data_IF_262896956038
#
_entry.id   IF_262896956038
#
_cell.length_a   1.000
_cell.length_b   1.000
_cell.length_c   1.000
_cell.angle_alpha   90.00
_cell.angle_beta   90.00
_cell.angle_gamma   90.00
#
_symmetry.space_group_name_H-M   'P 1'
#
loop_
_entity.id
_entity.type
_entity.pdbx_description
1 polymer ?
#
# COMPACT_ATOMS: atom_id res chain seq x y z
N UNK A 1 18.02 17.59 18.71
CA UNK A 1 17.14 17.59 17.40
C UNK A 1 16.07 18.32 17.84
N UNK A 2 14.81 17.89 18.27
CA UNK A 2 13.55 18.75 19.07
C UNK A 2 14.11 19.47 20.15
N UNK A 3 15.12 19.49 20.97
CA UNK A 3 15.54 20.31 21.78
C UNK A 3 15.67 21.86 21.06
N UNK A 4 16.58 21.85 19.45
CA UNK A 4 17.00 23.07 18.85
C UNK A 4 15.76 23.62 18.35
N UNK A 5 14.20 22.73 18.34
CA UNK A 5 13.56 23.71 17.78
C UNK A 5 12.52 24.97 18.48
N UNK A 6 12.43 25.56 18.02
CA UNK A 6 11.47 27.42 18.11
C UNK A 6 10.31 27.07 18.25
N UNK A 7 10.12 26.48 20.02
CA UNK A 7 8.77 25.99 20.37
C UNK A 7 8.55 26.44 21.52
N UNK A 8 7.07 26.74 22.11
CA UNK A 8 6.95 26.46 23.66
C UNK A 8 7.95 25.64 24.13
N UNK A 9 7.95 26.03 25.37
CA UNK A 9 9.72 25.57 26.26
C UNK A 9 8.60 23.99 26.87
N UNK A 10 7.27 24.21 27.79
CA UNK A 10 6.21 23.88 28.29
C UNK A 10 5.76 22.62 27.29
N UNK A 11 5.26 22.94 26.55
CA UNK A 11 5.12 22.24 25.25
C UNK A 11 6.10 21.08 24.69
N UNK A 12 7.33 21.37 24.46
CA UNK A 12 8.30 20.87 24.30
C UNK A 12 9.17 19.63 25.46
N UNK A 13 8.75 20.11 26.39
CA UNK A 13 9.04 19.54 27.44
C UNK A 13 8.44 17.92 28.03
N UNK A 14 7.02 18.19 27.92
CA UNK A 14 6.24 17.24 28.06
C UNK A 14 5.98 16.35 26.52
N UNK A 15 6.65 16.89 25.36
CA UNK A 15 6.34 16.32 24.08
C UNK A 15 7.83 15.04 24.25
N UNK A 16 8.80 15.69 24.74
CA UNK A 16 9.93 14.95 24.95
C UNK A 16 9.79 14.39 26.01
N UNK A 17 9.10 14.29 26.66
CA UNK A 17 8.66 13.37 28.04
C UNK A 17 8.22 11.89 27.33
N UNK A 18 6.88 12.43 27.15
CA UNK A 18 6.47 11.63 25.83
C UNK A 18 7.00 10.92 24.60
N UNK A 19 8.11 11.14 24.76
CA UNK A 19 8.75 10.85 23.41
C UNK A 19 9.57 10.01 24.06
N UNK A 20 10.60 10.00 25.27
CA UNK A 20 11.21 9.28 25.37
C UNK A 20 10.71 7.97 26.70
N UNK A 21 9.13 8.20 27.13
CA UNK A 21 8.75 6.94 27.57
C UNK A 21 7.90 5.92 27.16
N UNK A 22 6.90 6.41 25.67
CA UNK A 22 6.23 5.63 24.74
C UNK A 22 6.59 6.33 23.58
N UNK A 23 6.41 7.40 22.72
CA UNK A 23 6.12 7.68 21.66
C UNK A 23 7.20 7.14 20.69
N UNK A 24 8.08 6.73 21.11
CA UNK A 24 10.18 6.55 20.12
C UNK A 24 9.42 5.03 20.00
N UNK A 25 9.59 4.28 20.95
CA UNK A 25 9.11 2.80 20.83
C UNK A 25 7.81 2.45 19.80
N UNK A 26 6.99 3.56 20.15
CA UNK A 26 5.51 3.02 19.50
C UNK A 26 5.74 3.36 17.83
N UNK A 27 6.58 4.34 17.62
CA UNK A 27 6.40 5.54 16.17
C UNK A 27 7.82 5.54 15.86
N UNK A 28 8.40 4.75 15.74
CA UNK A 28 9.91 5.02 15.49
C UNK A 28 10.31 5.25 14.55
N UNK A 29 9.33 5.14 13.18
CA UNK A 29 9.73 5.36 12.18
C UNK A 29 9.31 6.94 12.09
N UNK A 30 7.96 7.52 12.56
CA UNK A 30 7.57 8.57 12.54
C UNK A 30 8.79 9.73 13.22
N UNK A 31 9.27 9.10 14.45
CA UNK A 31 10.32 9.88 15.25
C UNK A 31 11.54 9.99 14.96
N UNK A 32 12.17 9.21 13.95
CA UNK A 32 13.27 8.93 13.43
C UNK A 32 13.66 10.17 11.80
N UNK A 33 12.71 10.90 11.51
CA UNK A 33 12.44 11.52 10.60
C UNK A 33 12.10 12.82 11.03
N UNK A 34 12.82 13.78 10.99
CA UNK A 34 13.21 15.10 11.76
C UNK A 34 12.06 15.86 11.49
N UNK A 35 11.21 15.88 10.21
CA UNK A 35 10.13 16.82 9.20
C UNK A 35 8.63 15.82 10.28
N UNK A 36 8.86 14.83 10.18
CA UNK A 36 7.96 13.73 10.83
C UNK A 36 7.99 14.64 12.28
N UNK A 37 8.73 13.84 13.09
CA UNK A 37 9.22 14.69 14.57
C UNK A 37 8.48 15.87 15.00
N UNK A 38 8.80 16.83 13.74
CA UNK A 38 8.05 18.26 13.90
C UNK A 38 6.23 18.08 13.97
N UNK A 39 5.77 17.70 12.71
CA UNK A 39 4.47 17.06 12.92
C UNK A 39 4.07 16.55 13.93
N UNK A 40 4.71 15.58 14.51
CA UNK A 40 3.75 15.04 15.60
C UNK A 40 4.08 15.64 16.56
N UNK A 41 4.67 16.78 17.00
CA UNK A 41 5.12 17.64 17.72
C UNK A 41 3.83 18.88 17.91
N UNK A 42 3.60 19.07 17.03
CA UNK A 42 2.45 20.26 16.50
C UNK A 42 0.81 18.85 16.65
N UNK A 43 0.67 17.78 16.07
CA UNK A 43 -0.31 17.25 16.86
C UNK A 43 -0.60 16.68 17.75
N UNK A 44 0.47 16.57 18.91
CA UNK A 44 0.75 16.25 20.11
C UNK A 44 0.56 17.44 20.97
N UNK A 45 0.82 19.18 20.55
CA UNK A 45 0.48 19.79 21.56
C UNK A 45 -1.44 19.77 21.35
N UNK A 46 -1.55 19.75 20.56
CA UNK A 46 -3.58 19.88 19.96
C UNK A 46 -4.29 19.08 20.56
N UNK A 47 -3.69 17.63 20.27
CA UNK A 47 -4.32 15.96 20.60
C UNK A 47 -3.95 15.67 22.08
N UNK A 48 -3.00 15.63 22.45
CA UNK A 48 -2.15 15.02 23.50
C UNK A 48 -1.91 13.99 23.79
N UNK A 49 -1.87 12.75 22.49
CA UNK A 49 -1.46 11.57 21.92
C UNK A 49 -1.12 11.46 20.64
N UNK A 50 -0.71 10.86 20.16
CA UNK A 50 -0.27 10.25 18.66
C UNK A 50 -1.21 8.60 18.64
N UNK A 51 -1.93 8.53 17.75
CA UNK A 51 -2.37 7.44 17.14
C UNK A 51 -1.74 6.09 16.77
N UNK A 52 -1.64 4.64 17.30
CA UNK A 52 -0.79 3.68 16.91
C UNK A 52 -0.99 3.42 15.12
N UNK A 53 -2.43 3.82 14.70
CA UNK A 53 -2.68 3.67 12.92
C UNK A 53 -1.73 5.21 12.65
N UNK A 54 -1.27 4.65 11.53
CA UNK A 54 -0.79 5.82 10.08
C UNK A 54 -1.63 6.55 9.98
N UNK A 55 -2.72 6.19 9.66
CA UNK A 55 -3.56 7.25 8.62
C UNK A 55 -4.27 7.81 9.45
N UNK A 56 -4.68 7.50 10.87
CA UNK A 56 -5.31 8.88 11.84
C UNK A 56 -4.20 9.32 12.38
N UNK A 57 -2.92 9.54 12.41
CA UNK A 57 -1.96 10.23 12.64
C UNK A 57 -1.79 11.39 11.59
N UNK A 58 -1.86 11.34 10.29
CA UNK A 58 -2.06 12.37 9.25
C UNK A 58 -3.39 12.51 9.68
N UNK A 59 -4.26 12.16 9.49
CA UNK A 59 -6.09 12.65 9.84
C UNK A 59 -5.55 14.04 11.21
N UNK A 60 -5.34 13.76 11.82
CA UNK A 60 -4.91 14.53 13.26
C UNK A 60 -3.70 15.58 12.95
N UNK A 61 -3.06 15.37 12.21
CA UNK A 61 -1.77 16.10 11.48
C UNK A 61 -2.04 17.03 10.66
N UNK A 62 -3.28 16.89 9.81
CA UNK A 62 -3.99 17.90 9.15
C UNK A 62 -4.76 18.46 9.82
N UNK A 63 -5.42 18.29 10.48
CA UNK A 63 -5.91 18.92 11.25
C UNK A 63 -5.60 19.88 12.34
N UNK A 64 -4.41 19.27 12.61
CA UNK A 64 -3.51 20.41 13.52
C UNK A 64 -3.47 21.39 12.71
N UNK A 65 -2.63 20.72 11.39
CA UNK A 65 -2.00 21.91 10.06
C UNK A 65 -3.21 23.16 10.14
N UNK A 66 -4.38 22.78 10.09
CA UNK A 66 -5.77 23.44 9.40
C UNK A 66 -5.68 24.46 10.87
N UNK A 67 -5.69 23.91 12.32
CA UNK A 67 -6.52 24.39 13.51
C UNK A 67 -5.14 25.32 13.74
N UNK A 68 -4.13 25.30 13.39
CA UNK A 68 -2.82 26.13 13.97
C UNK A 68 -2.62 27.18 13.50
N UNK A 69 -3.91 27.63 13.08
CA UNK A 69 -4.31 28.74 12.89
C UNK A 69 -4.72 30.30 14.09
N UNK A 70 -4.98 29.04 15.05
CA UNK A 70 -6.38 29.44 15.93
C UNK A 70 -5.14 29.91 17.44
N UNK A 71 -3.97 29.31 17.44
CA UNK A 71 -3.07 29.70 18.53
C UNK A 71 -1.94 30.28 18.41
N UNK A 72 -2.00 31.28 17.36
CA UNK A 72 -0.43 32.12 16.99
C UNK A 72 -0.69 32.49 18.65
N UNK A 73 0.51 32.35 19.12
CA UNK A 73 0.54 33.68 20.74
C UNK A 73 0.78 35.04 20.97
N UNK A 74 0.19 35.84 19.36
CA UNK A 74 0.00 37.29 19.57
C UNK A 74 -1.21 37.49 19.03
N UNK A 75 -2.42 36.43 18.71
CA UNK A 75 -3.51 37.46 18.51
C UNK A 75 -3.94 37.42 16.82
N UNK A 76 -2.21 37.48 16.13
CA UNK A 76 -2.64 37.35 14.94
C UNK A 76 -3.29 36.37 14.14
N UNK A 77 -4.81 36.07 14.27
CA UNK A 77 -5.09 35.13 13.35
C UNK A 77 -4.48 35.32 12.01
N UNK A 78 -3.57 34.37 11.14
CA UNK A 78 -2.86 34.68 9.34
C UNK A 78 -4.60 34.10 9.37
N UNK A 79 -5.03 35.52 8.11
CA UNK A 79 -6.51 35.15 7.47
C UNK A 79 -6.06 33.92 6.32
N UNK A 80 -7.22 33.10 6.26
CA UNK A 80 -7.39 32.34 5.17
C UNK A 80 -7.07 32.62 3.94
N UNK A 81 -6.19 32.75 2.95
CA UNK A 81 -6.27 32.73 1.53
C UNK A 81 -7.51 32.18 0.70
N UNK A 82 -8.33 31.68 0.89
CA UNK A 82 -9.27 31.06 0.43
C UNK A 82 -10.67 30.52 0.43
N UNK A 83 -10.92 30.82 2.09
CA UNK A 83 -11.87 30.59 2.63
C UNK A 83 -12.63 29.62 2.60
N UNK A 84 -11.77 28.68 1.89
CA UNK A 84 -11.98 27.02 1.80
C UNK A 84 -12.44 26.13 3.41
N UNK A 85 -13.37 25.93 3.90
CA UNK A 85 -13.38 25.00 5.06
C UNK A 85 -12.77 23.89 5.13
N UNK A 86 -12.02 23.12 6.42
CA UNK A 86 -11.56 22.02 5.86
C UNK A 86 -11.56 20.78 5.59
N UNK A 87 -13.00 20.44 4.97
CA UNK A 87 -13.31 19.67 4.25
C UNK A 87 -13.39 20.12 3.12
N UNK A 88 -13.28 20.83 2.51
CA UNK A 88 -13.04 21.72 1.06
C UNK A 88 -12.06 21.32 0.37
N UNK A 89 -11.08 22.17 1.51
CA UNK A 89 -9.52 22.05 1.22
C UNK A 89 -9.04 20.88 1.31
N UNK A 90 -9.56 19.68 2.14
CA UNK A 90 -9.18 18.25 1.99
C UNK A 90 -9.40 17.60 0.56
N UNK A 91 -10.53 17.59 0.80
CA UNK A 91 -11.50 17.01 -0.88
C UNK A 91 -10.17 17.37 -2.33
N UNK A 92 -10.19 18.81 -2.21
CA UNK A 92 -9.27 19.08 -3.22
C UNK A 92 -7.95 18.97 -3.03
N UNK A 93 -7.42 18.80 -2.04
CA UNK A 93 -6.15 18.18 -1.80
C UNK A 93 -6.02 17.10 -2.15
N UNK A 94 -6.45 16.36 -1.30
CA UNK A 94 -7.12 14.75 -1.96
C UNK A 94 -6.89 14.65 -3.36
N UNK A 95 -7.93 15.06 -4.36
CA UNK A 95 -7.21 15.29 -5.74
C UNK A 95 -5.99 15.24 -6.30
N UNK A 96 -5.68 16.80 -5.93
CA UNK A 96 -4.39 17.40 -6.31
C UNK A 96 -3.41 15.98 -5.82
N UNK A 97 -3.27 15.20 -4.55
CA UNK A 97 -2.35 14.27 -4.19
C UNK A 97 -2.41 12.89 -4.95
N UNK A 98 -4.06 12.30 -5.48
CA UNK A 98 -3.88 11.45 -6.38
C UNK A 98 -3.05 12.00 -7.53
N UNK A 99 -3.24 12.66 -8.14
CA UNK A 99 -3.05 13.43 -9.53
C UNK A 99 -1.77 13.30 -9.71
N UNK A 100 -1.05 14.01 -8.45
CA UNK A 100 0.68 14.02 -8.46
C UNK A 100 1.18 12.76 -8.33
N UNK A 101 0.71 11.78 -7.14
CA UNK A 101 0.90 10.72 -7.30
C UNK A 101 0.85 9.30 -8.39
N UNK A 102 -0.09 9.49 -8.81
CA UNK A 102 -0.88 8.87 -10.20
C UNK A 102 0.60 9.28 -11.58
N UNK A 103 1.42 10.33 -11.17
CA UNK A 103 2.22 10.67 -12.19
C UNK A 103 3.74 10.49 -11.43
N UNK A 104 3.59 10.33 -10.18
CA UNK A 104 4.94 9.93 -9.62
C UNK A 104 6.10 11.53 -9.42
N UNK A 105 5.11 12.42 -9.25
CA UNK A 105 5.45 13.70 -9.09
C UNK A 105 6.09 14.16 -7.96
N UNK A 106 7.21 14.34 -7.58
CA UNK A 106 7.69 14.28 -6.25
C UNK A 106 8.05 16.10 -5.67
N UNK A 107 8.43 16.62 -7.37
CA UNK A 107 8.82 17.93 -7.32
C UNK A 107 7.96 18.29 -8.51
N UNK A 108 7.23 19.82 -8.37
CA UNK A 108 6.70 20.41 -9.35
C UNK A 108 7.34 21.79 -9.38
N UNK A 109 7.50 22.05 -10.65
CA UNK A 109 7.99 23.62 -11.10
C UNK A 109 6.63 24.72 -10.59
N UNK A 110 6.81 25.73 -10.62
CA UNK A 110 5.77 27.05 -10.81
C UNK A 110 4.80 26.86 -11.82
N UNK A 111 4.89 26.37 -12.94
CA UNK A 111 4.14 26.65 -13.65
C UNK A 111 3.29 25.01 -13.78
N UNK A 112 3.75 24.02 -13.24
CA UNK A 112 3.00 22.48 -13.31
C UNK A 112 2.18 22.70 -11.85
N UNK A 113 2.52 23.28 -10.73
CA UNK A 113 1.71 23.81 -9.50
C UNK A 113 0.60 24.46 -9.92
N UNK A 114 0.82 25.50 -10.51
CA UNK A 114 -0.66 26.29 -11.05
C UNK A 114 -1.46 25.68 -11.70
N UNK A 115 -1.08 24.78 -12.71
CA UNK A 115 -2.10 24.02 -13.88
C UNK A 115 -2.64 23.02 -12.82
N UNK A 116 -1.91 22.00 -12.27
CA UNK A 116 -2.41 20.99 -11.28
C UNK A 116 -3.85 21.76 -10.62
N UNK A 117 -3.36 22.89 -9.40
CA UNK A 117 -4.10 23.72 -8.72
C UNK A 117 -5.50 23.65 -9.52
N UNK A 118 -5.68 24.65 -10.32
CA UNK A 118 -6.40 25.00 -11.82
C UNK A 118 -7.58 23.70 -11.80
N UNK A 119 -7.08 22.63 -12.56
CA UNK A 119 -7.47 21.26 -12.61
C UNK A 119 -8.48 20.77 -11.11
N UNK A 120 -8.05 21.07 -10.02
CA UNK A 120 -8.63 20.36 -9.00
C UNK A 120 -9.47 21.21 -8.28
N UNK A 121 -9.41 22.83 -9.38
CA UNK A 121 -10.79 23.66 -8.78
C UNK A 121 -11.49 23.66 -9.60
N UNK A 122 -11.11 23.59 -10.71
CA UNK A 122 -11.83 23.02 -12.08
C UNK A 122 -12.92 21.86 -11.68
N UNK A 123 -12.34 20.91 -10.83
CA UNK A 123 -13.04 19.87 -10.91
C UNK A 123 -14.06 19.84 -9.48
N UNK A 124 -13.76 20.33 -9.47
CA UNK A 124 -14.21 20.47 -7.56
C UNK A 124 -15.45 22.06 -7.51
N UNK A 125 -15.13 22.86 -8.53
CA UNK A 125 -16.52 23.91 -8.70
C UNK A 125 -16.21 24.99 -7.88
N UNK A 126 -15.03 24.98 -7.36
CA UNK A 126 -14.10 25.64 -6.38
C UNK A 126 -14.42 26.83 -7.44
N UNK A 127 -14.59 28.56 -6.77
CA UNK A 127 -14.42 29.87 -7.34
C UNK A 127 -13.01 29.77 -6.77
N UNK A 128 -12.58 29.88 -5.78
CA UNK A 128 -11.15 30.10 -5.70
C UNK A 128 -9.99 30.17 -6.70
N UNK A 129 -9.11 30.81 -6.73
CA UNK A 129 -7.94 31.20 -7.89
C UNK A 129 -6.59 30.00 -7.19
N UNK A 130 -6.28 29.73 -8.46
CA UNK A 130 -4.80 28.45 -7.89
C UNK A 130 -3.64 29.64 -6.90
N UNK A 131 -3.31 30.71 -7.50
CA UNK A 131 -2.83 31.68 -6.63
C UNK A 131 -3.38 31.60 -5.29
N UNK A 132 -3.97 31.91 -4.45
CA UNK A 132 -5.16 31.57 -3.24
C UNK A 132 -4.73 30.67 -2.59
N UNK A 133 -5.09 29.44 -3.51
CA UNK A 133 -4.91 27.95 -3.01
C UNK A 133 -3.43 27.73 -2.86
N UNK A 134 -2.54 28.15 -3.93
CA UNK A 134 -1.16 27.73 -3.39
C UNK A 134 -1.02 28.45 -2.43
N UNK A 135 -0.74 29.63 -1.69
CA UNK A 135 -0.58 30.33 -0.57
C UNK A 135 -1.22 29.63 0.66
N UNK A 136 -2.50 29.31 0.60
CA UNK A 136 -3.10 28.53 1.54
C UNK A 136 -2.16 27.43 1.87
N UNK A 137 -1.88 26.30 1.07
CA UNK A 137 -1.33 24.95 0.87
C UNK A 137 0.30 25.25 1.10
N UNK A 138 1.52 26.74 1.39
CA UNK A 138 2.23 26.87 1.51
C UNK A 138 2.47 27.77 3.06
N UNK A 139 1.58 28.10 2.95
CA UNK A 139 1.58 29.16 4.56
C UNK A 139 0.77 29.27 5.11
N UNK A 140 -0.44 28.76 4.95
CA UNK A 140 -1.58 28.34 6.27
C UNK A 140 -1.66 27.30 7.16
N UNK A 141 -1.55 26.10 5.73
CA UNK A 141 -2.08 25.05 6.15
C UNK A 141 -1.00 24.15 5.13
N UNK A 142 0.64 23.95 5.93
CA UNK A 142 1.36 24.00 5.15
C UNK A 142 1.78 22.52 5.01
N UNK A 143 0.81 22.38 3.74
CA UNK A 143 1.28 20.61 3.36
C UNK A 143 2.36 20.64 2.42
N UNK A 144 2.25 21.52 1.57
CA UNK A 144 3.53 21.83 0.62
C UNK A 144 4.39 22.98 0.86
N UNK A 145 5.82 23.02 0.30
CA UNK A 145 6.37 23.56 1.00
C UNK A 145 7.58 23.92 -0.42
N UNK A 146 8.33 25.22 -0.58
CA UNK A 146 9.61 25.27 -2.09
C UNK A 146 10.58 24.74 -1.36
N UNK A 147 11.04 23.95 -2.43
CA UNK A 147 11.91 23.83 -2.51
C UNK A 147 13.40 24.38 -3.52
N UNK A 148 14.36 24.95 -3.50
CA UNK A 148 14.77 25.85 -4.52
C UNK A 148 13.68 26.41 -5.25
N UNK A 149 13.54 26.38 -6.40
CA UNK A 149 12.98 26.82 -7.86
C UNK A 149 11.57 25.70 -7.55
N UNK A 150 11.89 25.10 -7.23
CA UNK A 150 10.51 23.57 -7.25
C UNK A 150 9.37 23.69 -6.06
N UNK A 151 8.40 23.14 -6.21
CA UNK A 151 7.37 22.99 -5.04
C UNK A 151 7.61 21.51 -4.64
N UNK A 152 7.34 21.04 -3.29
CA UNK A 152 6.95 19.75 -3.12
C UNK A 152 6.53 19.68 -2.05
N UNK A 153 5.88 18.48 -1.50
CA UNK A 153 5.12 18.32 -0.49
C UNK A 153 5.89 18.52 0.76
N UNK A 154 5.59 19.12 1.57
CA UNK A 154 6.38 19.03 3.25
C UNK A 154 6.67 17.59 3.40
N UNK A 155 5.72 16.48 3.39
CA UNK A 155 6.51 15.21 2.96
C UNK A 155 5.30 14.29 2.52
N UNK A 156 6.29 13.22 1.82
CA UNK A 156 5.88 12.67 0.92
C UNK A 156 4.86 11.55 1.33
N UNK A 157 4.38 11.27 2.93
CA UNK A 157 3.75 10.68 2.90
C UNK A 157 2.18 11.39 2.85
N UNK A 158 2.19 12.44 2.99
CA UNK A 158 0.92 13.80 2.91
C UNK A 158 0.18 12.82 1.38
N UNK A 159 0.97 12.94 0.87
CA UNK A 159 0.87 12.96 -0.43
C UNK A 159 0.14 11.38 -0.96
N UNK A 160 0.61 10.16 0.03
CA UNK A 160 0.45 9.00 0.63
C UNK A 160 -1.07 9.15 0.88
N UNK A 161 -0.81 10.07 1.89
CA UNK A 161 -2.16 9.60 2.72
C UNK A 161 -3.43 10.38 2.25
N UNK A 162 -3.24 11.39 1.31
CA UNK A 162 -4.40 12.04 0.65
C UNK A 162 -5.13 11.36 -0.24
N UNK A 163 -3.95 10.45 -0.62
CA UNK A 163 -4.18 9.77 -1.90
C UNK A 163 -5.50 8.61 -1.80
N UNK A 164 -4.73 8.17 -0.58
CA UNK A 164 -5.79 6.81 0.04
C UNK A 164 -6.91 7.29 -0.02
N UNK A 165 -7.12 9.04 1.43
CA UNK A 165 -8.47 9.18 1.57
C UNK A 165 -9.06 9.66 0.35
N UNK A 166 -8.45 9.83 -0.88
CA UNK A 166 -9.15 10.21 -1.93
C UNK A 166 -9.66 8.66 -2.69
N UNK A 167 -8.96 7.53 -2.99
CA UNK A 167 -9.72 6.50 -3.47
C UNK A 167 -10.46 5.60 -2.65
N UNK A 168 -11.25 6.36 -1.38
CA UNK A 168 -11.57 5.66 -0.53
C UNK A 168 -13.19 6.37 -0.27
N UNK A 169 -13.06 7.74 -0.45
CA UNK A 169 -14.33 8.36 -0.04
C UNK A 169 -15.08 9.16 -1.50
N UNK A 170 -14.33 9.38 -2.17
CA UNK A 170 -14.34 9.16 -3.88
C UNK A 170 -14.53 8.03 -4.76
N UNK A 171 -15.79 8.30 -5.22
CA UNK A 171 -15.49 7.29 -7.49
C UNK A 171 -14.49 7.35 -7.77
N UNK A 172 -13.87 6.15 -8.25
CA UNK A 172 -12.47 6.52 -8.74
C UNK A 172 -12.72 5.50 -9.68
N UNK A 173 -12.23 5.71 -11.17
CA UNK A 173 -12.14 4.46 -11.83
C UNK A 173 -11.37 3.65 -12.23
N UNK A 174 -11.39 2.73 -12.45
CA UNK A 174 -10.56 1.22 -12.29
C UNK A 174 -9.47 1.34 -12.32
N UNK A 175 -9.08 1.91 -13.55
CA UNK A 175 -7.59 1.71 -14.42
C UNK A 175 -7.09 2.71 -13.12
N UNK A 176 -7.37 4.06 -12.76
CA UNK A 176 -6.63 4.74 -11.80
C UNK A 176 -6.50 4.23 -10.40
N UNK A 177 -7.84 3.49 -9.85
CA UNK A 177 -7.54 2.61 -8.73
C UNK A 177 -6.17 1.37 -8.91
N UNK A 178 -6.16 0.87 -10.23
CA UNK A 178 -5.23 -0.23 -10.10
C UNK A 178 -3.91 0.69 -10.40
N UNK A 179 -3.78 1.84 -11.11
CA UNK A 179 -2.82 2.41 -10.99
C UNK A 179 -2.41 2.77 -9.41
N UNK A 180 -2.73 2.92 -9.21
CA UNK A 180 -2.49 3.61 -7.65
C UNK A 180 -1.71 2.59 -6.91
N UNK A 181 -3.13 1.76 -6.65
CA UNK A 181 -2.71 0.25 -5.92
C UNK A 181 -1.43 -0.56 -6.34
N UNK A 182 -1.26 -0.43 -7.52
CA UNK A 182 0.01 -1.00 -8.40
C UNK A 182 1.61 -1.12 -7.34
N UNK A 183 1.46 0.21 -6.41
CA UNK A 183 2.34 0.61 -6.11
C UNK A 183 2.41 0.36 -4.78
N UNK A 184 1.57 -0.51 -4.25
CA UNK A 184 1.25 -1.98 -2.71
C UNK A 184 2.60 -2.17 -1.63
N UNK A 185 3.46 -2.49 -3.02
CA UNK A 185 4.85 -2.88 -2.27
C UNK A 185 6.12 -1.99 -1.93
N UNK A 186 5.68 -0.63 -2.79
CA UNK A 186 6.24 0.29 -2.22
C UNK A 186 6.11 1.59 -1.29
N UNK A 187 5.07 1.59 -1.32
CA UNK A 187 4.35 3.06 -0.58
C UNK A 187 2.83 2.83 -0.11
N UNK A 188 2.89 3.65 0.81
CA UNK A 188 1.82 3.36 2.07
C UNK A 188 0.45 3.23 1.59
N UNK A 189 0.28 3.56 0.72
CA UNK A 189 -1.26 3.79 0.09
C UNK A 189 -2.22 3.25 0.55
N UNK A 190 -2.24 1.81 -0.08
CA UNK A 190 -2.77 0.55 -0.19
C UNK A 190 -3.06 0.62 1.44
N UNK A 191 -2.22 0.46 2.34
CA UNK A 191 -2.22 -0.05 3.79
C UNK A 191 -2.79 1.00 4.55
N UNK A 192 -2.61 2.16 3.91
CA UNK A 192 -3.45 3.39 4.90
C UNK A 192 -4.97 3.25 4.34
N UNK A 193 -4.98 3.32 3.45
CA UNK A 193 -6.53 3.35 2.36
C UNK A 193 -7.37 1.58 3.23
N UNK A 194 -6.61 0.37 3.11
CA UNK A 194 -7.19 -0.91 3.72
C UNK A 194 -7.76 -0.08 4.80
N UNK A 195 -6.83 0.38 5.71
CA UNK A 195 -7.43 0.78 7.35
C UNK A 195 -8.40 1.60 7.41
N UNK A 196 -8.49 2.52 6.14
CA UNK A 196 -9.73 3.55 6.44
C UNK A 196 -10.80 2.79 6.29
N UNK A 197 -10.76 1.93 5.20
CA UNK A 197 -12.05 1.34 4.40
C UNK A 197 -11.56 -0.08 3.89
N UNK A 198 -11.92 -1.05 4.94
CA UNK A 198 -11.30 -2.23 4.30
C UNK A 198 -12.20 -2.92 2.55
N UNK A 199 -13.58 -2.48 2.80
CA UNK A 199 -14.73 -3.12 2.41
C UNK A 199 -14.24 -2.59 0.53
N UNK A 200 -13.79 -1.04 0.31
CA UNK A 200 -13.72 -0.34 -0.76
C UNK A 200 -12.70 -0.64 -1.38
N UNK A 201 -11.30 -1.16 -0.78
CA UNK A 201 -10.48 -2.18 -1.26
C UNK A 201 -10.58 -3.60 -1.63
N UNK A 202 -11.68 -4.08 -0.88
CA UNK A 202 -11.75 -5.50 -1.18
C UNK A 202 -12.81 -5.34 -2.56
N UNK A 203 -13.79 -4.80 -2.89
CA UNK A 203 -14.44 -4.68 -3.95
C UNK A 203 -13.97 -4.14 -5.11
N UNK A 204 -13.39 -2.81 -5.36
CA UNK A 204 -12.77 -2.04 -5.90
C UNK A 204 -11.40 -2.76 -6.52
N UNK A 205 -11.03 -3.93 -6.01
CA UNK A 205 -9.55 -3.93 -6.40
C UNK A 205 -9.09 -5.66 -5.97
N UNK A 206 -9.30 -5.93 -4.73
CA UNK A 206 -8.31 -7.05 -4.27
C UNK A 206 -9.46 -8.33 -4.97
N UNK A 207 -10.73 -8.24 -4.44
CA UNK A 207 -11.57 -9.37 -5.26
C UNK A 207 -11.47 -9.53 -6.33
N UNK A 208 -11.79 -8.31 -7.54
CA UNK A 208 -11.07 -7.97 -8.99
C UNK A 208 -10.36 -8.90 -9.39
N UNK A 209 -8.99 -8.84 -9.09
CA UNK A 209 -7.69 -9.33 -8.86
C UNK A 209 -7.95 -10.91 -8.83
N UNK A 210 -8.29 -11.23 -7.56
CA UNK A 210 -8.50 -12.49 -7.15
C UNK A 210 -9.13 -13.38 -8.41
N UNK A 211 -10.33 -12.90 -8.77
CA UNK A 211 -11.06 -13.48 -9.94
C UNK A 211 -10.52 -13.24 -10.59
N UNK A 212 -9.58 -12.54 -11.54
CA UNK A 212 -8.62 -12.34 -12.65
C UNK A 212 -7.84 -13.53 -12.81
N UNK A 213 -7.21 -13.41 -11.50
CA UNK A 213 -6.22 -14.89 -11.21
C UNK A 213 -7.06 -16.32 -11.24
N UNK A 214 -8.06 -16.26 -10.50
CA UNK A 214 -9.01 -17.49 -10.46
C UNK A 214 -9.31 -18.37 -11.69
N UNK A 215 -9.29 -17.04 -13.09
CA UNK A 215 -10.10 -17.21 -14.54
C UNK A 215 -8.76 -17.88 -14.91
N UNK A 216 -7.93 -17.76 -14.29
CA UNK A 216 -6.33 -18.62 -15.22
C UNK A 216 -5.97 -19.35 -14.32
N UNK A 217 -6.99 -20.38 -13.81
CA UNK A 217 -6.83 -21.97 -13.51
C UNK A 217 -6.82 -22.57 -14.82
N UNK A 218 -6.45 -23.65 -15.39
CA UNK A 218 -6.61 -24.80 -16.19
C UNK A 218 -7.88 -25.47 -15.68
N UNK A 219 -8.69 -25.60 -17.12
CA UNK A 219 -10.05 -26.48 -16.21
C UNK A 219 -9.48 -27.67 -15.71
N UNK A 220 -8.44 -28.43 -15.99
CA UNK A 220 -7.74 -29.54 -15.49
C UNK A 220 -6.58 -29.52 -16.09
N UNK A 221 -5.72 -30.82 -15.00
CA UNK A 221 -4.20 -30.75 -14.87
C UNK A 221 -3.62 -32.19 -15.52
N UNK A 222 -4.23 -32.32 -16.85
CA UNK A 222 -4.51 -34.08 -17.03
C UNK A 222 -3.53 -33.69 -18.54
N UNK A 223 -3.32 -32.99 -19.12
CA UNK A 223 -1.87 -32.67 -19.78
C UNK A 223 -0.13 -32.05 -19.32
N UNK A 224 0.99 -32.42 -19.38
CA UNK A 224 1.99 -31.50 -19.22
C UNK A 224 1.65 -30.18 -19.35
N UNK A 225 1.38 -29.49 -20.96
CA UNK A 225 1.20 -28.30 -20.88
C UNK A 225 -0.03 -27.44 -20.06
N UNK A 226 -0.64 -28.14 -19.42
CA UNK A 226 -1.73 -27.61 -18.56
C UNK A 226 -1.33 -27.55 -17.31
N UNK A 227 -0.90 -28.84 -16.88
CA UNK A 227 0.20 -28.52 -15.25
C UNK A 227 1.34 -27.76 -15.61
N UNK A 228 2.11 -27.15 -16.57
CA UNK A 228 2.86 -25.97 -16.83
C UNK A 228 2.17 -24.65 -16.79
N UNK A 229 0.57 -24.51 -17.50
CA UNK A 229 0.34 -23.71 -17.24
C UNK A 229 -0.58 -23.36 -15.84
N UNK A 230 -0.57 -24.06 -15.28
CA UNK A 230 -1.25 -24.31 -13.76
C UNK A 230 0.26 -23.12 -12.61
N UNK A 231 1.28 -23.77 -13.59
CA UNK A 231 2.57 -23.52 -12.29
C UNK A 231 2.71 -21.95 -12.94
N UNK A 232 3.01 -21.59 -14.35
CA UNK A 232 3.15 -20.37 -14.38
C UNK A 232 2.35 -19.35 -14.38
N UNK A 233 0.67 -19.49 -14.03
CA UNK A 233 0.05 -18.48 -13.39
C UNK A 233 0.70 -17.56 -12.18
N UNK A 234 1.00 -18.29 -11.41
CA UNK A 234 2.23 -17.80 -10.31
C UNK A 234 3.79 -17.54 -10.35
N UNK A 235 4.54 -18.80 -11.26
CA UNK A 235 6.05 -18.19 -11.50
C UNK A 235 6.54 -17.92 -12.59
N UNK A 236 7.41 -17.36 -12.86
CA UNK A 236 7.86 -16.88 -14.20
C UNK A 236 9.19 -18.21 -14.54
N UNK A 237 9.79 -18.44 -14.16
CA UNK A 237 11.06 -18.95 -14.48
C UNK A 237 11.61 -20.24 -13.01
N UNK A 238 12.40 -21.18 -13.63
CA UNK A 238 13.10 -22.08 -12.82
C UNK A 238 14.21 -21.68 -12.55
N UNK A 239 15.29 -21.60 -11.15
CA UNK A 239 16.41 -20.94 -11.16
C UNK A 239 16.67 -22.18 -10.47
N UNK A 240 18.03 -21.87 -10.36
CA UNK A 240 19.05 -22.57 -9.33
C UNK A 240 19.13 -21.99 -7.97
N UNK A 241 18.68 -22.30 -7.17
CA UNK A 241 19.20 -21.70 -5.70
C UNK A 241 20.55 -22.24 -5.01
N UNK A 242 21.25 -21.55 -3.61
CA UNK A 242 21.62 -22.56 -2.81
C UNK A 242 21.33 -22.30 -1.57
N UNK A 243 21.00 -23.44 -0.94
CA UNK A 243 20.65 -23.46 0.14
C UNK A 243 21.80 -24.06 1.41
N UNK A 244 22.11 -23.53 2.41
CA UNK A 244 23.43 -23.77 3.18
C UNK A 244 24.17 -25.00 2.09
N UNK A 245 24.38 -24.02 1.69
CA UNK A 245 25.75 -24.40 0.13
C UNK A 245 25.43 -25.35 -0.82
N UNK A 246 24.16 -26.30 -0.73
CA UNK A 246 23.76 -27.46 -1.33
C UNK A 246 22.59 -26.27 -2.80
N UNK A 247 22.86 -26.65 -3.73
CA UNK A 247 22.17 -26.60 -5.63
C UNK A 247 20.80 -27.06 -5.21
N UNK A 248 20.09 -26.44 -5.04
CA UNK A 248 18.39 -26.61 -5.33
C UNK A 248 17.17 -26.35 -6.42
N UNK A 249 16.68 -26.45 -6.54
CA UNK A 249 15.35 -25.92 -7.80
C UNK A 249 14.72 -25.07 -6.82
N UNK A 250 14.75 -23.66 -7.60
CA UNK A 250 13.99 -22.69 -7.28
C UNK A 250 12.89 -22.38 -7.90
N UNK A 251 11.56 -21.62 -7.74
CA UNK A 251 10.55 -21.19 -8.62
C UNK A 251 10.63 -19.34 -8.57
N UNK A 252 10.58 -18.83 -9.56
CA UNK A 252 10.66 -17.33 -9.46
C UNK A 252 9.34 -16.41 -9.28
N UNK A 253 9.05 -16.12 -7.97
CA UNK A 253 7.80 -15.50 -7.84
C UNK A 253 7.24 -14.74 -9.16
N UNK A 254 6.04 -14.61 -9.33
CA UNK A 254 5.49 -13.29 -10.65
C UNK A 254 4.88 -12.56 -9.54
N UNK A 255 4.03 -11.52 -10.43
CA UNK A 255 3.25 -10.73 -9.70
C UNK A 255 2.22 -10.97 -9.03
N UNK A 256 1.41 -12.03 -9.88
CA UNK A 256 0.53 -12.88 -8.61
C UNK A 256 0.66 -13.59 -7.74
N UNK A 257 2.26 -14.05 -7.66
CA UNK A 257 2.85 -14.93 -6.21
C UNK A 257 3.00 -13.43 -5.26
N UNK A 258 3.41 -12.44 -5.82
CA UNK A 258 3.52 -11.16 -5.17
C UNK A 258 2.43 -10.69 -4.29
N UNK A 259 1.16 -10.36 -5.05
CA UNK A 259 0.32 -10.58 -4.67
C UNK A 259 -0.93 -11.44 -3.70
N UNK A 260 -0.23 -12.51 -4.06
CA UNK A 260 -1.00 -13.80 -3.30
C UNK A 260 -0.58 -13.63 -1.57
N UNK A 261 1.17 -13.35 -1.93
CA UNK A 261 1.94 -13.18 -0.58
C UNK A 261 1.59 -11.64 0.40
N UNK A 262 1.57 -10.88 -0.20
CA UNK A 262 0.59 -9.99 0.18
C UNK A 262 -0.56 -10.05 1.17
N UNK A 263 -1.64 -10.36 0.63
CA UNK A 263 -2.98 -11.08 1.01
C UNK A 263 -2.59 -11.68 1.97
N UNK A 264 -1.65 -12.95 2.23
CA UNK A 264 -1.45 -13.46 2.78
C UNK A 264 -1.24 -13.15 4.74
N UNK A 265 -0.22 -12.28 4.32
CA UNK A 265 0.34 -10.89 5.12
C UNK A 265 -1.20 -10.24 5.73
N UNK A 266 -1.88 -9.46 4.91
CA UNK A 266 -2.74 -8.54 5.27
C UNK A 266 -4.08 -9.72 6.16
N UNK A 267 -4.09 -10.73 5.47
CA UNK A 267 -5.38 -11.44 5.95
C UNK A 267 -4.78 -12.89 6.92
N UNK A 268 -3.97 -12.26 7.74
CA UNK A 268 -2.80 -13.34 8.53
C UNK A 268 -3.25 -14.79 8.17
N UNK A 269 -2.85 -15.19 6.68
CA UNK A 269 -3.14 -16.59 6.09
C UNK A 269 -1.76 -17.46 6.56
N UNK A 270 -0.95 -17.33 7.55
CA UNK A 270 0.48 -17.54 7.28
C UNK A 270 0.50 -19.36 7.61
N UNK A 271 -0.72 -19.15 8.78
CA UNK A 271 -0.82 -20.65 8.97
C UNK A 271 -1.25 -21.93 8.21
N UNK A 272 -2.68 -21.56 7.16
CA UNK A 272 -3.40 -21.87 6.48
C UNK A 272 -1.94 -22.23 5.16
N UNK A 273 -1.33 -21.40 4.88
CA UNK A 273 -0.41 -21.62 3.87
C UNK A 273 1.00 -22.60 4.11
N UNK A 274 1.31 -22.36 5.45
CA UNK A 274 1.87 -23.54 5.70
C UNK A 274 1.44 -25.01 5.91
N UNK A 275 -0.10 -25.20 6.24
CA UNK A 275 -0.53 -26.36 6.39
C UNK A 275 -0.99 -26.58 4.95
N UNK A 276 -1.03 -25.80 3.99
CA UNK A 276 -1.04 -26.26 2.72
C UNK A 276 0.31 -26.74 2.36
N UNK A 277 1.28 -26.07 2.72
CA UNK A 277 3.14 -26.34 2.25
C UNK A 277 2.70 -27.70 2.52
N UNK A 278 2.45 -28.37 3.41
CA UNK A 278 2.64 -29.72 4.40
C UNK A 278 2.08 -30.61 3.73
N UNK A 279 0.65 -30.33 3.48
CA UNK A 279 -0.01 -31.59 2.90
C UNK A 279 0.32 -31.58 1.46
N UNK A 280 1.09 -30.45 0.38
CA UNK A 280 1.51 -30.93 -0.23
C UNK A 280 2.82 -31.21 -0.93
N UNK A 281 3.68 -31.21 0.14
CA UNK A 281 5.11 -31.44 0.31
C UNK A 281 5.78 -33.00 -0.05
N UNK A 282 5.87 -33.52 -0.45
CA UNK A 282 6.69 -34.77 -0.85
C UNK A 282 8.06 -35.17 -0.34
N UNK A 283 8.32 -36.20 -0.30
CA UNK A 283 9.46 -36.70 0.74
C UNK A 283 9.93 -37.42 0.20
N UNK A 284 9.84 -37.44 -1.33
CA UNK A 284 10.24 -38.49 -2.88
C UNK A 284 10.94 -37.72 -3.91
N UNK A 285 11.88 -37.09 -3.80
CA UNK A 285 12.13 -36.41 -5.16
C UNK A 285 13.67 -36.26 -5.14
N UNK A 286 14.26 -36.90 -4.88
CA UNK A 286 16.12 -36.46 -5.22
C UNK A 286 16.63 -36.94 -6.05
N UNK A 287 15.62 -38.02 -7.11
CA UNK A 287 16.49 -38.60 -8.27
C UNK A 287 15.94 -37.22 -9.31
N UNK A 288 14.53 -37.26 -9.38
CA UNK A 288 14.01 -36.11 -10.79
C UNK A 288 14.90 -34.75 -10.59
N UNK A 289 14.86 -34.22 -9.34
CA UNK A 289 15.51 -33.05 -9.24
C UNK A 289 16.80 -32.80 -9.79
N UNK A 290 17.55 -33.88 -9.43
CA UNK A 290 19.23 -34.23 -9.99
C UNK A 290 19.08 -34.29 -11.39
N UNK A 291 18.02 -34.67 -11.87
CA UNK A 291 18.13 -35.00 -13.57
C UNK A 291 18.32 -33.57 -13.95
N UNK A 292 17.25 -32.83 -13.41
CA UNK A 292 16.54 -31.33 -14.02
C UNK A 292 18.20 -30.32 -13.90
N UNK A 293 18.89 -30.36 -13.23
CA UNK A 293 19.53 -30.01 -12.38
C UNK A 293 20.72 -30.06 -13.76
N UNK A 294 20.98 -31.38 -14.03
CA UNK A 294 22.24 -32.05 -14.90
C UNK A 294 22.16 -31.87 -16.37
N UNK A 295 20.03 -32.24 -16.87
CA UNK A 295 19.74 -32.01 -18.43
C UNK A 295 19.33 -30.47 -18.66
N UNK A 296 19.03 -29.62 -17.22
CA UNK A 296 18.16 -28.79 -18.23
C UNK A 296 19.12 -27.20 -17.48
N UNK A 297 19.77 -27.11 -16.72
CA UNK A 297 20.18 -26.50 -15.83
C UNK A 297 21.15 -26.19 -16.14
N UNK A 298 22.11 -27.70 -16.74
CA UNK A 298 23.56 -27.53 -16.93
C UNK A 298 24.07 -25.66 -17.67
N UNK A 299 25.27 -25.40 -17.22
CA UNK A 299 25.61 -24.11 -17.24
C UNK A 299 24.55 -23.04 -17.73
N UNK A 300 23.06 -23.07 -17.38
CA UNK A 300 22.48 -22.38 -17.56
C UNK A 300 21.83 -22.02 -15.78
N UNK A 301 21.65 -20.64 -15.32
CA UNK A 301 21.31 -20.08 -13.92
C UNK A 301 19.71 -20.76 -13.70
N UNK A 302 19.20 -20.22 -14.58
CA UNK A 302 17.86 -19.99 -15.09
C UNK A 302 17.18 -20.32 -15.78
N UNK A 303 15.84 -20.47 -15.95
CA UNK A 303 14.87 -21.04 -17.56
C UNK A 303 13.15 -20.91 -17.28
N UNK A 304 13.13 -19.59 -18.25
CA UNK A 304 11.53 -19.54 -18.54
C UNK A 304 10.62 -20.74 -18.52
N UNK A 305 9.26 -20.55 -17.72
CA UNK A 305 8.60 -21.62 -17.90
C UNK A 305 7.87 -21.17 -19.51
N UNK A 306 7.71 -20.28 -19.94
CA UNK A 306 7.13 -20.31 -21.56
C UNK A 306 8.59 -21.00 -22.62
N UNK A 307 9.74 -20.85 -22.15
CA UNK A 307 10.81 -21.38 -23.32
C UNK A 307 10.89 -23.01 -23.03
N UNK A 308 10.30 -23.75 -21.76
CA UNK A 308 10.74 -25.12 -21.83
C UNK A 308 9.89 -25.68 -23.01
N UNK A 309 11.16 -26.41 -23.63
CA UNK A 309 10.98 -27.88 -24.45
C UNK A 309 9.54 -28.65 -23.92
N UNK A 310 9.47 -29.95 -24.92
CA UNK A 310 8.16 -31.02 -24.69
C UNK A 310 8.94 -31.88 -23.10
N UNK A 311 10.74 -32.01 -23.83
CA UNK A 311 11.43 -32.66 -22.84
C UNK A 311 11.45 -32.19 -21.33
N UNK A 312 12.15 -30.91 -21.36
CA UNK A 312 11.93 -30.59 -19.73
C UNK A 312 11.06 -29.61 -19.40
N UNK A 313 9.44 -30.06 -20.10
CA UNK A 313 7.91 -29.85 -19.24
C UNK A 313 7.96 -31.28 -19.07
N UNK A 314 8.00 -32.34 -19.16
CA UNK A 314 8.03 -33.44 -18.45
C UNK A 314 8.47 -33.64 -17.63
N UNK A 315 10.08 -33.35 -17.56
CA UNK A 315 10.96 -33.46 -15.90
C UNK A 315 10.29 -32.12 -15.12
N UNK A 316 10.19 -31.24 -15.37
CA UNK A 316 8.90 -30.43 -14.48
C UNK A 316 8.07 -30.69 -13.71
N UNK A 317 7.20 -31.57 -14.64
CA UNK A 317 5.74 -32.42 -13.89
C UNK A 317 6.37 -33.39 -13.61
N UNK A 318 7.48 -34.06 -13.83
CA UNK A 318 7.84 -35.33 -12.84
C UNK A 318 8.30 -34.86 -11.45
N UNK A 319 9.12 -33.88 -11.49
CA UNK A 319 9.34 -33.24 -9.90
C UNK A 319 8.23 -32.85 -8.79
N UNK A 320 6.74 -32.75 -9.57
CA UNK A 320 5.29 -32.91 -9.00
C UNK A 320 5.45 -31.20 -8.39
N UNK A 321 6.22 -30.57 -9.72
CA UNK A 321 6.12 -28.75 -9.77
C UNK A 321 4.28 -28.45 -9.53
N UNK A 322 3.68 -28.83 -10.49
CA UNK A 322 2.13 -28.51 -10.54
C UNK A 322 2.06 -28.20 -8.85
N UNK A 323 2.37 -28.91 -7.91
CA UNK A 323 1.87 -28.69 -6.44
C UNK A 323 2.33 -27.28 -6.06
N UNK A 324 2.85 -26.21 -6.15
CA UNK A 324 3.23 -25.22 -6.34
C UNK A 324 2.06 -24.34 -6.92
N UNK A 325 1.48 -24.76 -8.40
CA UNK A 325 0.42 -24.04 -8.55
C UNK A 325 -0.80 -24.35 -7.93
N UNK A 326 -1.44 -25.33 -7.63
CA UNK A 326 -2.28 -26.59 -6.39
C UNK A 326 -2.28 -25.16 -5.42
N UNK A 327 -1.40 -25.53 -4.58
CA UNK A 327 -1.45 -24.82 -3.44
C UNK A 327 -1.63 -23.34 -3.26
N UNK A 328 -0.95 -22.45 -4.43
CA UNK A 328 -1.17 -21.01 -4.69
C UNK A 328 -3.06 -21.14 -4.98
N UNK A 329 -3.45 -21.78 -5.72
CA UNK A 329 -4.79 -21.80 -6.02
C UNK A 329 -5.92 -22.06 -4.84
N UNK A 330 -5.48 -23.12 -4.15
CA UNK A 330 -5.73 -23.09 -2.89
C UNK A 330 -6.05 -21.80 -1.98
N UNK A 331 -4.88 -21.77 -1.92
CA UNK A 331 -4.95 -20.56 -0.44
C UNK A 331 -5.49 -19.35 -0.96
N UNK A 332 -5.54 -19.40 -2.71
CA UNK A 332 -6.21 -18.30 -3.07
C UNK A 332 -7.52 -17.73 -2.84
N UNK A 333 -8.08 -19.20 -2.86
CA UNK A 333 -9.69 -19.70 -2.53
C UNK A 333 -9.89 -19.52 -1.34
N UNK A 334 -9.27 -19.97 -0.84
CA UNK A 334 -8.80 -19.86 1.31
C UNK A 334 -9.60 -18.23 1.71
N UNK A 335 -8.66 -17.29 0.64
CA UNK A 335 -8.49 -15.68 1.27
C UNK A 335 -9.94 -15.79 0.77
N UNK A 336 -10.14 -15.82 -0.90
CA UNK A 336 -11.78 -15.63 -1.08
C UNK A 336 -12.60 -15.74 -0.02
N UNK A 337 -12.69 -16.77 0.13
CA UNK A 337 -13.89 -17.34 0.97
C UNK A 337 -13.88 -16.55 2.17
N UNK A 338 -12.60 -16.31 2.85
CA UNK A 338 -12.18 -15.32 4.53
C UNK A 338 -13.36 -14.36 4.43
N UNK A 339 -12.55 -13.48 3.18
CA UNK A 339 -13.37 -12.19 2.65
C UNK A 339 -14.68 -11.89 2.55
N UNK A 340 -15.54 -13.11 2.28
CA UNK A 340 -16.96 -13.26 1.80
C UNK A 340 -17.91 -13.80 2.84
N UNK A 341 -17.45 -14.32 3.76
CA UNK A 341 -17.68 -15.08 5.00
C UNK A 341 -17.40 -13.96 6.12
N UNK A 342 -16.44 -13.55 5.96
CA UNK A 342 -16.71 -11.97 7.40
C UNK A 342 -17.10 -10.55 7.04
N UNK A 343 -17.97 -10.42 5.89
CA UNK A 343 -18.46 -9.72 5.38
C UNK A 343 -20.28 -10.40 5.70
N UNK A 344 -20.73 -11.61 5.32
CA UNK A 344 -21.97 -11.82 6.17
C UNK A 344 -22.17 -11.89 7.04
N UNK A 345 -21.17 -12.84 7.81
CA UNK A 345 -21.08 -12.37 9.13
C UNK A 345 -21.61 -10.98 9.56
N UNK A 346 -20.98 -9.82 9.49
CA UNK A 346 -20.87 -8.70 9.72
C UNK A 346 -22.65 -8.04 9.49
N UNK A 347 -23.13 -8.50 8.42
CA UNK A 347 -24.41 -7.70 7.55
C UNK A 347 -25.20 -8.46 8.30
N UNK A 348 -25.43 -10.08 8.86
CA UNK A 348 -26.19 -10.90 10.02
C UNK A 348 -26.32 -10.36 11.38
N UNK A 349 -25.07 -9.89 11.71
CA UNK A 349 -25.06 -8.83 13.26
C UNK A 349 -25.77 -7.67 12.99
N UNK A 350 -25.81 -6.96 12.06
CA UNK A 350 -26.57 -5.84 11.79
C UNK A 350 -28.20 -6.01 12.27
N UNK A 351 -28.44 -7.02 10.98
CA UNK A 351 -29.93 -7.34 11.04
C UNK A 351 -30.79 -7.93 12.41
N UNK A 352 -29.78 -8.65 12.67
CA UNK A 352 -30.27 -9.28 13.97
C UNK A 352 -30.75 -7.81 14.98
N UNK A 353 -29.12 -7.31 15.18
CA UNK A 353 -29.45 -6.03 16.04
C UNK A 353 -30.39 -5.26 15.77
N UNK A 354 -30.95 -4.97 14.38
CA UNK A 354 -31.77 -4.46 14.11
C UNK A 354 -33.21 -4.62 14.50
N UNK A 355 -33.65 -5.72 14.10
CA UNK A 355 -34.65 -6.51 13.61
C UNK A 355 -34.96 -7.63 14.95
N UNK A 356 -34.47 -7.87 15.48
CA UNK A 356 -34.24 -8.99 16.90
C UNK A 356 -34.96 -7.68 17.99
#
# INVERSE_FOLDING_TARGET
MIKKLDYDSEVRARFILALETTLFSKHESFSSNPLLLTIMLVTYEQFGDIPDRVYIFYDLAYHALFNKHDVSKQGFLRKSSTNLDMYELRDIFALFSLFTYSKQMFEMTEDEIHTFLKKCLVHSKSEVIDKDLKLELLNNVPLLMRDGLNYCFTHRSFQEYFTAYYIVNHVVKEQVFERVCGRYHTDNVVDMAFSMNKEVLEDKWILPKINKILDLKPVDTSTINRKIQLISVFFNRIDEIRDRGKKEIGFTYNENSYFLNYLVQKYGCQYHRDYLNDKYHSHDFTYEETDFFELVLNDKQAIMLEELNDFEKNLVCRMGSERHGELSFELIEYIKSLILTNRNDSLDDIENFIFD
#
